data_IF_489789807268
#
_entry.id   IF_489789807268
#
_cell.length_a   1.000
_cell.length_b   1.000
_cell.length_c   1.000
_cell.angle_alpha   90.00
_cell.angle_beta   90.00
_cell.angle_gamma   90.00
#
_symmetry.space_group_name_H-M   'P 1'
#
loop_
_entity.id
_entity.type
_entity.pdbx_description
1 polymer ?
#
# COMPACT_ATOMS: atom_id res chain seq x y z
N UNK A 1 -35.99 -0.12 29.03
CA UNK A 1 -35.64 1.14 29.29
C UNK A 1 -34.52 0.90 30.07
N UNK A 2 -33.13 0.96 29.35
CA UNK A 2 -32.06 0.92 29.51
C UNK A 2 -31.49 2.76 30.10
N UNK A 3 -31.07 3.25 31.30
CA UNK A 3 -30.12 4.23 31.06
C UNK A 3 -29.28 4.07 31.58
N UNK A 4 -28.33 4.55 30.84
CA UNK A 4 -26.80 4.58 30.65
C UNK A 4 -26.35 5.77 31.75
N UNK A 5 -25.53 6.22 32.89
CA UNK A 5 -25.00 7.48 33.17
C UNK A 5 -24.04 7.34 32.82
N UNK A 6 -23.13 8.34 32.35
CA UNK A 6 -21.89 9.26 31.96
C UNK A 6 -21.28 9.15 33.36
N UNK A 7 -20.14 8.94 33.71
CA UNK A 7 -19.46 9.60 34.25
C UNK A 7 -18.28 10.61 33.84
N UNK A 8 -17.96 12.06 33.85
CA UNK A 8 -17.06 12.70 33.38
C UNK A 8 -15.56 12.20 33.57
N UNK A 9 -14.97 11.47 32.87
CA UNK A 9 -13.43 10.95 33.04
C UNK A 9 -12.72 12.50 32.35
N UNK A 10 -11.82 13.11 33.42
CA UNK A 10 -11.28 14.09 32.96
C UNK A 10 -10.24 13.88 31.85
N UNK A 11 -10.08 15.14 30.88
CA UNK A 11 -9.54 15.22 29.56
C UNK A 11 -7.99 15.04 29.90
N UNK A 12 -7.81 13.94 29.63
CA UNK A 12 -6.30 13.81 29.24
C UNK A 12 -6.19 14.18 27.75
N UNK A 13 -5.33 14.96 27.52
CA UNK A 13 -4.89 15.23 25.89
C UNK A 13 -3.85 14.21 25.87
N UNK A 14 -4.24 12.98 25.58
CA UNK A 14 -3.69 11.93 24.30
C UNK A 14 -3.11 12.72 23.27
N UNK A 15 -2.24 13.00 23.15
CA UNK A 15 -1.07 13.16 21.62
C UNK A 15 -1.51 11.68 21.14
N UNK A 16 -1.60 11.30 20.09
CA UNK A 16 -1.61 10.24 19.34
C UNK A 16 -1.06 10.69 18.21
N UNK A 17 0.50 10.59 19.03
CA UNK A 17 1.56 10.75 17.83
C UNK A 17 1.12 9.29 16.58
N UNK A 18 0.94 9.90 15.34
CA UNK A 18 0.57 8.36 14.83
C UNK A 18 1.74 7.99 14.40
N UNK A 19 2.14 6.97 14.72
CA UNK A 19 3.15 6.37 14.53
C UNK A 19 2.45 5.31 13.39
N UNK A 20 2.91 5.63 11.90
CA UNK A 20 2.89 4.84 10.70
C UNK A 20 3.71 3.12 11.09
N UNK A 21 2.67 2.13 11.37
CA UNK A 21 3.54 1.07 11.95
C UNK A 21 4.42 1.04 9.97
N UNK A 22 5.74 0.98 10.64
CA UNK A 22 6.43 -0.01 9.44
C UNK A 22 5.63 -0.90 8.90
N UNK A 23 6.39 -1.06 7.27
CA UNK A 23 5.93 -2.37 6.43
C UNK A 23 6.69 -3.49 6.71
N UNK A 24 7.97 -3.18 7.57
CA UNK A 24 8.89 -4.44 7.28
C UNK A 24 9.66 -3.79 8.26
N UNK A 25 9.70 -4.81 9.80
CA UNK A 25 10.64 -4.69 10.98
C UNK A 25 12.03 -5.49 10.65
N UNK A 26 13.43 -5.08 10.65
CA UNK A 26 14.79 -5.29 10.70
C UNK A 26 15.30 -5.48 12.02
N UNK A 27 15.42 -7.20 12.00
CA UNK A 27 16.02 -7.25 13.47
C UNK A 27 17.34 -8.16 13.43
N UNK A 28 18.23 -8.22 14.18
CA UNK A 28 19.15 -9.44 14.65
C UNK A 28 19.29 -9.80 15.75
N UNK A 29 18.36 -10.49 16.52
CA UNK A 29 17.71 -10.94 17.91
C UNK A 29 19.21 -11.66 18.51
N UNK A 30 19.76 -11.13 19.57
CA UNK A 30 20.87 -11.79 20.18
C UNK A 30 21.87 -11.45 19.69
N UNK A 31 21.89 -10.74 18.39
CA UNK A 31 23.39 -10.41 17.74
C UNK A 31 23.86 -11.93 16.82
N UNK A 32 22.70 -11.84 16.16
CA UNK A 32 22.73 -12.95 15.27
C UNK A 32 23.66 -12.39 14.00
N UNK A 33 24.05 -13.14 12.96
CA UNK A 33 24.53 -12.83 12.06
C UNK A 33 24.07 -12.69 10.80
N UNK A 34 22.74 -12.50 10.60
CA UNK A 34 21.58 -12.46 9.94
C UNK A 34 20.58 -11.09 10.03
N UNK A 35 19.94 -10.77 9.50
CA UNK A 35 19.16 -9.61 9.07
C UNK A 35 17.38 -10.68 9.18
N UNK A 36 16.85 -10.53 10.61
CA UNK A 36 15.81 -10.81 10.42
C UNK A 36 14.58 -10.13 9.65
N UNK A 37 13.05 -10.13 8.96
CA UNK A 37 12.25 -9.38 8.33
C UNK A 37 11.12 -9.78 9.24
N UNK A 38 10.05 -8.90 9.90
CA UNK A 38 9.20 -9.59 10.38
C UNK A 38 9.59 -10.70 11.13
N UNK A 39 10.78 -11.11 12.03
CA UNK A 39 11.01 -12.25 13.00
C UNK A 39 10.84 -13.45 11.97
N UNK A 40 11.66 -13.27 10.70
CA UNK A 40 11.94 -14.37 9.90
C UNK A 40 13.12 -14.45 8.89
N UNK A 41 14.05 -14.64 9.02
CA UNK A 41 15.04 -14.63 8.28
C UNK A 41 14.52 -15.23 6.54
N UNK A 42 14.66 -14.24 5.79
CA UNK A 42 14.82 -14.34 4.72
C UNK A 42 16.12 -13.52 3.87
N UNK A 43 16.10 -14.55 2.74
CA UNK A 43 17.95 -14.78 1.79
C UNK A 43 17.56 -13.59 1.22
N UNK A 44 16.21 -13.51 0.71
CA UNK A 44 15.66 -12.88 -0.12
C UNK A 44 14.55 -12.23 -0.15
N UNK A 45 14.54 -10.45 -0.05
CA UNK A 45 13.15 -9.64 0.12
C UNK A 45 12.58 -9.33 -1.54
N UNK A 46 11.64 -9.56 -1.37
CA UNK A 46 10.31 -9.45 -2.57
C UNK A 46 9.30 -8.22 -2.78
N UNK A 47 9.91 -6.74 -3.48
CA UNK A 47 9.29 -5.77 -3.07
C UNK A 47 9.19 -5.29 -4.79
N UNK A 48 7.94 -4.51 -4.73
CA UNK A 48 7.02 -3.92 -6.03
C UNK A 48 7.80 -2.62 -6.22
N UNK A 49 8.18 -2.53 -7.95
CA UNK A 49 8.95 -1.37 -8.31
C UNK A 49 8.19 -0.30 -8.35
N UNK A 50 8.69 0.72 -7.78
CA UNK A 50 7.76 2.29 -7.49
C UNK A 50 7.23 2.27 -6.33
N UNK A 51 6.88 1.24 -5.67
CA UNK A 51 7.29 0.56 -4.04
C UNK A 51 7.22 2.01 -3.11
N UNK A 52 7.32 2.63 -2.39
CA UNK A 52 7.60 3.07 -1.20
C UNK A 52 7.36 2.57 0.08
N UNK A 53 8.48 1.92 0.57
CA UNK A 53 8.53 0.68 2.15
C UNK A 53 9.23 1.63 2.93
N UNK A 54 8.38 1.38 4.01
CA UNK A 54 9.06 1.82 5.27
C UNK A 54 9.76 1.17 6.45
N UNK A 55 10.98 0.81 6.47
CA UNK A 55 11.96 -0.11 7.49
C UNK A 55 12.20 0.26 8.86
N UNK A 56 11.37 -0.41 9.94
CA UNK A 56 11.60 -0.26 11.34
C UNK A 56 12.85 -1.02 11.35
N UNK A 57 14.05 -0.38 12.00
CA UNK A 57 15.17 -0.96 12.11
C UNK A 57 15.63 -0.93 13.82
N UNK A 58 15.84 -2.04 14.29
CA UNK A 58 16.12 -2.46 15.52
C UNK A 58 17.00 -3.51 15.30
N UNK A 59 18.58 -3.37 15.08
CA UNK A 59 19.37 -4.09 14.96
C UNK A 59 20.63 -3.76 16.00
N UNK A 60 21.48 -4.68 16.39
CA UNK A 60 22.71 -4.14 17.12
C UNK A 60 23.72 -2.95 16.63
N UNK A 61 24.14 -2.30 17.25
CA UNK A 61 25.26 -1.69 16.65
C UNK A 61 26.14 -2.07 15.70
N UNK A 62 26.57 -3.24 15.84
CA UNK A 62 27.78 -4.21 14.81
C UNK A 62 27.02 -4.66 13.67
N UNK A 63 25.46 -4.37 13.34
CA UNK A 63 25.24 -4.76 12.49
C UNK A 63 24.30 -3.62 11.82
N UNK A 64 24.45 -2.51 11.31
CA UNK A 64 23.67 -1.52 10.77
C UNK A 64 23.32 -2.46 9.06
N UNK A 65 21.90 -1.60 9.32
CA UNK A 65 21.37 -2.24 8.13
C UNK A 65 21.43 -1.41 6.59
N UNK A 66 21.66 -1.84 5.42
CA UNK A 66 22.21 -0.85 4.86
C UNK A 66 21.54 -1.31 3.12
N UNK A 67 20.95 -0.90 2.60
CA UNK A 67 20.10 -1.42 1.22
C UNK A 67 20.81 -0.48 0.03
N UNK A 68 21.72 -0.80 -0.79
CA UNK A 68 22.43 -0.65 -1.75
C UNK A 68 21.58 -0.78 -2.81
N UNK A 69 20.57 0.49 -3.12
CA UNK A 69 20.03 0.89 -4.26
C UNK A 69 19.95 2.54 -4.11
N UNK A 70 19.42 3.35 -5.17
CA UNK A 70 18.68 4.06 -5.28
C UNK A 70 17.53 4.17 -4.72
N UNK A 71 17.06 5.67 -4.30
CA UNK A 71 15.78 5.56 -3.70
C UNK A 71 15.73 5.53 -2.04
N UNK A 72 17.03 5.14 -1.31
CA UNK A 72 16.66 4.99 -0.28
C UNK A 72 17.15 6.36 0.89
N UNK A 73 16.25 6.37 1.97
CA UNK A 73 16.43 7.69 2.62
C UNK A 73 16.73 7.24 4.10
N UNK A 74 17.46 7.60 4.99
CA UNK A 74 18.08 7.21 6.48
C UNK A 74 18.60 6.22 6.27
N UNK A 75 20.39 5.72 5.14
CA UNK A 75 20.26 4.62 5.00
C UNK A 75 21.42 4.01 5.82
N UNK A 76 21.70 2.60 5.95
CA UNK A 76 23.20 2.64 6.98
C UNK A 76 22.86 2.68 8.31
N UNK A 77 21.65 2.45 8.92
CA UNK A 77 21.55 2.45 9.86
C UNK A 77 21.09 0.97 10.78
N UNK A 78 21.69 1.56 12.41
CA UNK A 78 21.21 0.40 13.48
C UNK A 78 19.93 0.46 14.36
N UNK A 79 19.47 1.44 14.36
CA UNK A 79 18.28 1.97 15.11
C UNK A 79 17.62 3.28 14.25
N UNK A 80 15.92 3.02 14.36
CA UNK A 80 15.55 3.81 13.42
C UNK A 80 14.51 3.65 12.35
N UNK A 81 14.05 4.40 11.47
CA UNK A 81 13.10 4.30 10.24
C UNK A 81 14.11 4.60 8.94
N UNK A 82 14.12 3.89 7.86
CA UNK A 82 14.67 3.86 6.76
C UNK A 82 13.73 4.10 5.96
N UNK A 83 13.33 4.50 4.67
CA UNK A 83 12.31 4.88 3.50
C UNK A 83 13.06 4.33 2.31
N UNK A 84 12.73 3.05 1.55
CA UNK A 84 12.94 2.95 0.49
C UNK A 84 11.91 2.62 -0.75
N UNK A 85 11.91 3.85 -1.57
CA UNK A 85 11.27 4.13 -3.04
C UNK A 85 11.99 3.36 -3.98
N UNK A 86 11.86 2.34 -4.03
CA UNK A 86 12.02 1.21 -5.30
C UNK A 86 11.95 1.70 -6.72
N UNK A 87 13.30 1.44 -7.06
CA UNK A 87 13.22 2.13 -8.20
C UNK A 87 12.48 1.47 -9.35
N UNK A 88 11.50 2.23 -10.76
CA UNK A 88 10.89 1.58 -11.51
C UNK A 88 11.38 0.73 -12.46
N UNK A 89 12.54 1.03 -13.31
CA UNK A 89 13.49 -0.21 -14.00
C UNK A 89 13.36 -1.60 -13.52
N UNK A 90 13.47 -2.31 -14.42
CA UNK A 90 14.19 -3.63 -14.24
C UNK A 90 15.04 -4.44 -13.74
N UNK A 91 15.26 -3.79 -12.32
CA UNK A 91 16.61 -4.50 -11.77
C UNK A 91 16.26 -4.75 -9.99
N UNK A 92 17.22 -5.83 -9.93
CA UNK A 92 17.08 -6.37 -8.46
C UNK A 92 18.84 -5.56 -7.88
N UNK A 93 18.34 -5.24 -6.26
CA UNK A 93 19.12 -4.87 -5.48
C UNK A 93 19.78 -5.78 -4.68
N UNK A 94 20.38 -5.20 -3.38
CA UNK A 94 20.88 -6.24 -2.47
C UNK A 94 20.79 -4.94 -0.95
N UNK A 95 20.41 -5.66 0.44
CA UNK A 95 20.96 -5.24 1.14
C UNK A 95 22.07 -6.02 2.20
N UNK A 96 22.52 -5.34 2.69
CA UNK A 96 24.20 -5.74 3.36
C UNK A 96 23.93 -5.10 4.97
N UNK A 97 25.09 -5.51 5.30
CA UNK A 97 25.73 -5.11 6.86
C UNK A 97 27.15 -4.48 6.20
N UNK A 98 27.27 -3.09 6.18
CA UNK A 98 28.56 -2.88 5.47
C UNK A 98 30.31 -3.04 6.50
N UNK A 99 29.49 -3.12 7.98
CA UNK A 99 30.46 -4.14 9.12
C UNK A 99 31.12 -5.39 8.54
N UNK A 100 29.91 -6.20 8.47
CA UNK A 100 30.04 -7.61 8.23
C UNK A 100 29.57 -8.30 6.74
N UNK A 101 30.57 -8.21 5.82
CA UNK A 101 30.21 -8.44 3.87
C UNK A 101 29.37 -9.68 4.07
N UNK A 102 29.62 -10.74 4.51
CA UNK A 102 28.77 -11.72 5.05
C UNK A 102 27.23 -11.66 5.26
N UNK A 103 26.89 -10.90 5.72
CA UNK A 103 25.53 -10.09 5.71
C UNK A 103 24.94 -9.52 5.08
N UNK A 104 24.68 -10.48 3.77
CA UNK A 104 23.39 -9.85 2.87
C UNK A 104 22.79 -10.34 2.35
N UNK A 105 21.88 -10.15 1.37
CA UNK A 105 20.92 -10.85 0.69
C UNK A 105 20.18 -9.67 0.03
N UNK A 106 19.60 -10.50 -1.12
CA UNK A 106 18.84 -9.96 -2.16
C UNK A 106 17.00 -8.97 -2.13
N UNK A 107 17.51 -8.37 -3.21
CA UNK A 107 15.95 -7.53 -3.15
C UNK A 107 15.28 -7.83 -4.38
N UNK A 108 14.80 -9.20 -4.78
CA UNK A 108 14.24 -9.16 -6.08
C UNK A 108 12.90 -7.74 -6.28
N UNK A 109 12.92 -7.82 -6.97
CA UNK A 109 11.90 -6.32 -7.63
C UNK A 109 10.77 -7.08 -8.34
N UNK A 110 9.73 -6.90 -8.29
CA UNK A 110 8.66 -7.15 -9.19
C UNK A 110 7.99 -5.78 -9.56
N UNK A 111 7.62 -6.08 -11.02
CA UNK A 111 6.48 -5.02 -11.72
C UNK A 111 5.29 -5.03 -10.97
N UNK A 112 4.81 -3.72 -10.53
CA UNK A 112 3.44 -3.53 -10.25
C UNK A 112 2.66 -3.97 -11.08
N UNK A 113 1.61 -4.92 -9.69
CA UNK A 113 0.55 -5.91 -9.98
C UNK A 113 -0.37 -5.27 -11.09
N UNK A 114 -0.60 -6.06 -12.58
CA UNK A 114 -1.57 -5.17 -13.53
C UNK A 114 -3.22 -5.07 -12.93
N UNK A 115 -3.56 -3.81 -13.03
CA UNK A 115 -5.19 -3.64 -12.82
C UNK A 115 -5.79 -4.06 -14.36
N UNK A 116 -6.78 -4.84 -14.48
CA UNK A 116 -7.34 -5.20 -15.84
C UNK A 116 -8.53 -5.08 -15.68
N UNK A 117 -9.75 -4.34 -16.19
CA UNK A 117 -10.77 -4.42 -16.59
C UNK A 117 -10.89 -5.69 -16.90
N UNK A 118 -12.10 -6.63 -16.00
CA UNK A 118 -12.31 -8.09 -16.48
C UNK A 118 -13.52 -8.02 -17.82
N UNK A 119 -14.68 -7.79 -17.20
CA UNK A 119 -16.22 -7.61 -17.99
C UNK A 119 -17.01 -6.30 -17.26
N UNK A 120 -17.70 -5.90 -18.07
CA UNK A 120 -18.44 -4.85 -18.12
C UNK A 120 -19.68 -5.10 -18.49
N UNK A 121 -20.77 -5.67 -17.68
CA UNK A 121 -22.10 -6.01 -17.69
C UNK A 121 -22.87 -5.00 -17.98
N UNK A 122 -24.03 -5.04 -18.73
CA UNK A 122 -25.26 -3.75 -18.29
C UNK A 122 -26.55 -4.54 -18.18
N UNK A 123 -27.51 -3.91 -16.98
CA UNK A 123 -28.76 -4.52 -16.99
C UNK A 123 -29.24 -3.52 -16.02
N UNK A 124 -29.87 -3.18 -15.02
CA UNK A 124 -30.38 -2.54 -13.99
C UNK A 124 -29.61 -1.64 -13.20
N UNK A 125 -27.97 -2.04 -13.05
CA UNK A 125 -27.46 -1.57 -12.75
C UNK A 125 -25.92 -1.41 -13.75
N UNK A 126 -24.83 -0.58 -14.15
CA UNK A 126 -23.91 -0.99 -14.81
C UNK A 126 -22.53 -1.70 -13.91
N UNK A 127 -22.06 -2.93 -14.05
CA UNK A 127 -21.27 -3.57 -13.01
C UNK A 127 -19.64 -3.63 -13.97
N UNK A 128 -18.55 -3.27 -13.07
CA UNK A 128 -17.78 -3.39 -13.73
C UNK A 128 -16.98 -4.12 -12.73
N UNK A 129 -16.30 -5.57 -12.85
CA UNK A 129 -15.57 -6.02 -12.57
C UNK A 129 -14.09 -6.13 -12.63
N UNK A 130 -12.84 -5.53 -12.10
CA UNK A 130 -11.74 -6.19 -11.97
C UNK A 130 -10.72 -6.46 -11.00
N UNK A 131 -9.78 -6.31 -11.43
CA UNK A 131 -8.27 -6.91 -11.05
C UNK A 131 -8.26 -6.12 -9.76
N UNK A 132 -8.47 -5.04 -9.02
CA UNK A 132 -8.01 -3.83 -8.41
C UNK A 132 -7.40 -4.73 -6.89
N UNK A 133 -6.61 -3.82 -6.24
CA UNK A 133 -5.77 -4.43 -5.13
C UNK A 133 -6.01 -3.77 -4.00
N UNK A 134 -5.97 -4.24 -2.89
CA UNK A 134 -6.63 -3.54 -1.38
C UNK A 134 -6.21 -1.77 -1.88
N UNK A 135 -5.18 -1.34 -1.67
CA UNK A 135 -4.65 -0.06 -2.34
C UNK A 135 -5.37 0.81 -2.91
N UNK A 136 -5.24 0.62 -4.54
CA UNK A 136 -6.23 1.37 -5.08
C UNK A 136 -7.71 1.55 -5.19
N UNK A 137 -7.81 2.99 -5.69
CA UNK A 137 -9.29 3.41 -5.65
C UNK A 137 -9.92 3.54 -7.04
N UNK A 138 -10.94 3.02 -6.81
CA UNK A 138 -11.51 3.28 -8.30
C UNK A 138 -12.72 4.19 -8.00
N UNK A 139 -12.45 5.48 -8.81
CA UNK A 139 -13.32 6.75 -8.85
C UNK A 139 -14.38 6.90 -10.36
N UNK A 140 -15.52 6.47 -9.88
CA UNK A 140 -16.62 6.11 -11.16
C UNK A 140 -17.24 8.09 -11.32
N UNK A 141 -17.12 8.23 -12.73
CA UNK A 141 -17.86 9.73 -12.47
C UNK A 141 -19.10 9.32 -14.03
N UNK A 142 -19.90 10.26 -13.76
CA UNK A 142 -21.04 10.43 -14.52
C UNK A 142 -20.87 11.87 -15.17
N UNK A 143 -21.23 11.83 -16.60
CA UNK A 143 -21.78 13.21 -17.42
C UNK A 143 -23.20 12.67 -18.10
N UNK A 144 -23.95 13.84 -18.15
CA UNK A 144 -25.56 13.56 -18.96
C UNK A 144 -25.39 14.59 -20.25
N UNK A 145 -23.58 15.03 -20.33
CA UNK A 145 -23.50 15.38 -21.78
C UNK A 145 -21.92 15.61 -21.82
N UNK A 146 -21.78 14.63 -23.19
CA UNK A 146 -20.30 14.22 -23.75
C UNK A 146 -19.54 15.84 -23.70
N UNK A 147 -20.12 17.22 -24.78
CA UNK A 147 -20.00 18.32 -24.65
C UNK A 147 -19.32 18.87 -24.03
N UNK A 148 -19.68 19.13 -22.55
CA UNK A 148 -19.25 19.86 -21.69
C UNK A 148 -18.43 19.88 -20.87
N UNK A 149 -17.52 18.49 -20.64
CA UNK A 149 -16.73 18.47 -19.81
C UNK A 149 -17.00 18.45 -18.51
N UNK A 150 -18.12 18.63 -18.14
CA UNK A 150 -18.66 18.33 -16.60
C UNK A 150 -18.90 16.73 -15.84
N UNK A 151 -17.73 16.47 -15.70
CA UNK A 151 -17.80 14.73 -15.12
C UNK A 151 -18.51 15.15 -13.69
N UNK A 152 -19.22 14.74 -12.96
CA UNK A 152 -19.53 14.17 -11.22
C UNK A 152 -19.82 13.00 -10.89
N UNK A 153 -18.96 13.08 -9.94
CA UNK A 153 -18.16 11.78 -8.96
C UNK A 153 -19.88 11.21 -8.59
N UNK A 154 -19.47 9.55 -9.02
CA UNK A 154 -20.86 9.01 -8.29
C UNK A 154 -20.93 8.30 -7.06
N UNK A 155 -21.78 9.07 -6.62
CA UNK A 155 -21.83 9.24 -4.79
C UNK A 155 -22.00 7.98 -4.46
N UNK A 156 -22.88 7.10 -5.01
CA UNK A 156 -22.50 5.43 -4.57
C UNK A 156 -22.37 4.32 -5.40
N UNK A 157 -21.05 4.03 -4.74
CA UNK A 157 -20.27 3.06 -5.34
C UNK A 157 -20.07 1.99 -4.84
N UNK A 158 -20.62 1.03 -4.58
CA UNK A 158 -20.54 -0.05 -3.84
C UNK A 158 -19.20 -0.99 -4.23
N UNK A 159 -18.47 -0.51 -3.85
CA UNK A 159 -17.56 -1.89 -3.88
C UNK A 159 -17.38 -3.25 -3.02
N UNK A 160 -17.88 -4.20 -3.94
CA UNK A 160 -18.30 -5.53 -3.49
C UNK A 160 -16.84 -6.52 -4.00
N UNK A 161 -16.33 -6.70 -3.01
CA UNK A 161 -15.57 -7.54 -3.54
C UNK A 161 -15.52 -8.70 -2.81
N UNK A 162 -14.96 -9.84 -3.61
CA UNK A 162 -15.33 -11.49 -3.81
C UNK A 162 -13.87 -11.83 -4.27
N UNK A 163 -12.83 -12.47 -3.16
CA UNK A 163 -11.40 -13.18 -3.60
C UNK A 163 -10.76 -11.64 -4.01
N UNK A 164 -10.18 -12.11 -5.56
CA UNK A 164 -9.50 -10.99 -6.17
C UNK A 164 -9.96 -10.40 -7.04
N UNK A 165 -11.41 -10.56 -7.01
CA UNK A 165 -12.55 -9.33 -7.46
C UNK A 165 -12.77 -8.04 -7.06
N UNK A 166 -12.57 -6.76 -7.36
CA UNK A 166 -13.56 -5.95 -6.90
C UNK A 166 -14.83 -5.56 -7.98
N UNK A 167 -16.07 -5.59 -7.64
CA UNK A 167 -17.32 -5.26 -8.81
C UNK A 167 -17.65 -3.45 -7.94
N UNK A 168 -17.24 -2.83 -8.97
CA UNK A 168 -17.11 -1.40 -8.58
C UNK A 168 -18.01 -0.42 -8.81
N UNK A 169 -19.08 -0.97 -9.60
CA UNK A 169 -19.98 0.20 -9.91
C UNK A 169 -21.64 0.13 -9.88
N UNK A 170 -22.62 0.61 -8.93
CA UNK A 170 -23.77 0.28 -9.04
C UNK A 170 -24.61 1.57 -8.42
N UNK A 171 -25.44 1.72 -9.46
CA UNK A 171 -26.26 3.36 -9.49
C UNK A 171 -27.21 3.38 -10.39
N UNK A 172 -28.19 3.77 -10.28
CA UNK A 172 -29.67 4.33 -11.23
C UNK A 172 -29.68 5.43 -11.03
N UNK A 173 -29.52 6.16 -12.68
CA UNK A 173 -30.00 7.41 -13.05
C UNK A 173 -30.81 7.16 -13.69
N UNK A 174 -32.19 7.92 -13.40
CA UNK A 174 -33.47 7.84 -14.37
C UNK A 174 -33.36 8.61 -15.58
N UNK A 175 -33.17 8.75 -17.06
CA UNK A 175 -33.77 9.67 -18.10
C UNK A 175 -32.33 10.16 -18.40
N UNK A 176 -32.05 9.45 -20.26
CA UNK A 176 -30.88 10.14 -20.49
C UNK A 176 -29.78 9.04 -21.09
N UNK A 177 -28.97 9.47 -22.04
CA UNK A 177 -27.24 8.57 -22.49
C UNK A 177 -26.62 8.95 -21.26
N UNK A 178 -26.79 7.93 -20.25
CA UNK A 178 -25.09 8.14 -19.31
C UNK A 178 -23.80 7.86 -19.86
N UNK A 179 -23.03 8.52 -19.89
CA UNK A 179 -21.36 8.55 -20.07
C UNK A 179 -20.80 8.00 -18.99
N UNK A 180 -20.34 7.31 -18.77
CA UNK A 180 -19.35 6.65 -17.72
C UNK A 180 -17.87 6.50 -17.78
N UNK A 181 -17.23 7.45 -17.43
CA UNK A 181 -15.63 7.35 -16.98
C UNK A 181 -15.26 6.84 -15.66
N UNK A 182 -13.80 5.83 -15.96
CA UNK A 182 -13.55 5.61 -14.84
C UNK A 182 -12.10 6.35 -14.56
N UNK A 183 -11.29 6.11 -13.83
CA UNK A 183 -10.36 7.25 -13.02
C UNK A 183 -9.63 5.58 -11.99
N UNK A 184 -8.82 5.33 -11.83
CA UNK A 184 -7.72 4.04 -11.28
C UNK A 184 -6.56 5.33 -10.66
N UNK A 185 -6.39 5.75 -9.11
CA UNK A 185 -5.55 6.04 -8.50
C UNK A 185 -4.94 5.62 -7.49
N UNK A 186 -3.73 5.57 -7.28
CA UNK A 186 -2.78 5.23 -6.11
C UNK A 186 -3.21 6.13 -5.03
#
# INVERSE_FOLDING_TARGET
>A
MRRWTLFPTLGGLVLVVGLRSADIRVETPGGQHNFLFNGTNAGTLTLVRGQTYTFDVDTSSQHPFQIQSPGVVNNEINTGQLTYTVPTNNASYIYVCPIHPWMFGDIFTVPPPEVRILSLELGKDVVLSSTLIPDWKLQAEFATNLHQGEWSVLPIATNRISGNRVDSICGRPEGDSIFIRLKASR
#
